data_IF_436793717295
#
_entry.id   IF_436793717295
#
_cell.length_a   1.000
_cell.length_b   1.000
_cell.length_c   1.000
_cell.angle_alpha   90.00
_cell.angle_beta   90.00
_cell.angle_gamma   90.00
#
_symmetry.space_group_name_H-M   'P 1'
#
loop_
_entity.id
_entity.type
_entity.pdbx_description
1 polymer ?
#
# COMPACT_ATOMS: atom_id res chain seq x y z
N UNK A 1 10.78 -10.26 -15.56
CA UNK A 1 9.12 -10.48 -16.23
C UNK A 1 8.38 -9.56 -15.71
N UNK A 2 7.42 -8.12 -16.28
CA UNK A 2 6.29 -7.89 -15.72
C UNK A 2 5.08 -8.06 -16.65
N UNK A 3 4.17 -9.38 -16.20
CA UNK A 3 3.64 -9.93 -17.23
C UNK A 3 2.40 -9.05 -17.39
N UNK A 4 1.92 -8.19 -16.98
CA UNK A 4 0.61 -7.18 -17.48
C UNK A 4 0.68 -6.03 -18.26
N UNK A 5 2.11 -5.97 -18.39
CA UNK A 5 2.17 -4.35 -18.90
C UNK A 5 1.62 -3.07 -17.91
N UNK A 6 1.39 -3.71 -16.42
CA UNK A 6 1.09 -2.32 -15.24
C UNK A 6 2.34 -1.67 -15.14
N UNK A 7 1.86 -0.41 -14.93
CA UNK A 7 3.42 0.74 -14.64
C UNK A 7 3.87 0.43 -13.22
N UNK A 8 2.70 0.13 -12.02
CA UNK A 8 3.16 -0.45 -10.53
C UNK A 8 2.17 -1.04 -10.04
N UNK A 9 2.26 -2.21 -9.28
CA UNK A 9 1.83 -2.73 -8.52
C UNK A 9 2.15 -3.08 -7.00
N UNK A 10 0.84 -2.99 -6.18
CA UNK A 10 1.19 -3.40 -5.16
C UNK A 10 0.71 -4.43 -4.10
N UNK A 11 1.69 -5.50 -3.59
CA UNK A 11 1.08 -6.04 -3.34
C UNK A 11 1.31 -6.90 -1.46
N UNK A 12 1.24 -7.90 -0.37
CA UNK A 12 1.64 -8.42 -0.20
C UNK A 12 2.42 -9.82 -0.42
N UNK A 13 3.70 -9.67 0.45
CA UNK A 13 4.69 -10.80 0.17
C UNK A 13 3.95 -12.49 0.25
N UNK A 14 3.18 -12.45 1.86
CA UNK A 14 2.49 -13.79 2.34
C UNK A 14 1.27 -13.41 2.57
N UNK A 15 0.37 -13.90 3.41
CA UNK A 15 -0.90 -14.02 3.99
C UNK A 15 -0.79 -13.10 4.77
N UNK A 16 -2.28 -11.93 4.68
CA UNK A 16 -2.35 -10.56 5.98
C UNK A 16 -3.63 -11.33 5.82
N UNK A 17 -3.95 -11.13 7.78
CA UNK A 17 -5.63 -10.75 8.32
C UNK A 17 -5.95 -9.84 7.27
N UNK A 18 -7.24 -10.20 6.95
CA UNK A 18 -8.17 -9.23 6.31
C UNK A 18 -8.90 -8.30 6.76
N UNK A 19 -8.52 -8.13 7.46
CA UNK A 19 -8.93 -6.22 8.59
C UNK A 19 -7.55 -5.89 8.24
N UNK A 20 -6.27 -6.65 8.49
CA UNK A 20 -5.41 -5.52 8.11
C UNK A 20 -5.10 -5.12 7.13
N UNK A 21 -5.35 -5.94 6.36
CA UNK A 21 -5.47 -5.71 4.45
C UNK A 21 -6.71 -4.37 3.98
N UNK A 22 -7.54 -4.75 5.08
CA UNK A 22 -8.31 -3.37 4.30
C UNK A 22 -7.91 -2.02 5.58
N UNK A 23 -7.37 -1.79 6.57
CA UNK A 23 -7.02 -0.97 7.31
C UNK A 23 -5.91 -0.34 6.79
N UNK A 24 -4.66 -1.08 5.96
CA UNK A 24 -3.47 -0.52 5.36
C UNK A 24 -4.14 -0.19 3.78
N UNK A 25 -4.83 -1.14 2.82
CA UNK A 25 -5.61 -0.65 1.97
C UNK A 25 -6.57 1.23 2.00
N UNK A 26 -7.18 1.30 2.63
CA UNK A 26 -8.20 1.93 3.10
C UNK A 26 -6.62 3.41 3.67
N UNK A 27 -5.55 2.92 3.97
CA UNK A 27 -5.16 3.87 4.75
C UNK A 27 -4.30 4.76 3.32
N UNK A 28 -4.11 3.51 2.40
CA UNK A 28 -2.90 3.76 1.01
C UNK A 28 -4.02 4.63 0.41
N UNK A 29 -4.98 4.28 -0.30
CA UNK A 29 -5.52 4.98 -0.88
C UNK A 29 -6.02 6.57 -0.87
N UNK A 30 -6.50 6.67 0.60
CA UNK A 30 -6.88 8.08 1.19
C UNK A 30 -5.52 9.09 1.23
N UNK A 31 -3.84 7.89 1.75
CA UNK A 31 -2.76 8.98 1.05
C UNK A 31 -2.77 9.31 -0.39
N UNK A 32 -3.12 8.20 -1.02
CA UNK A 32 -2.69 8.38 -2.79
C UNK A 32 -3.77 9.39 -3.42
N UNK A 33 -4.76 9.42 -3.27
CA UNK A 33 -5.79 10.44 -3.27
C UNK A 33 -5.67 11.88 -2.65
N UNK A 34 -5.42 11.64 -1.75
CA UNK A 34 -5.05 13.02 -1.03
C UNK A 34 -6.36 13.72 -1.45
N UNK A 35 -6.18 15.48 -1.16
CA UNK A 35 -6.97 16.30 -1.21
C UNK A 35 -7.05 16.74 -2.60
N UNK A 36 -6.30 16.21 -3.23
CA UNK A 36 -6.91 16.77 -5.17
C UNK A 36 -7.90 15.92 -5.93
N UNK A 37 -8.95 14.89 -5.12
CA UNK A 37 -9.84 14.20 -5.51
C UNK A 37 -9.15 13.32 -7.20
N UNK A 38 -8.11 13.61 -7.74
CA UNK A 38 -7.49 12.70 -8.35
C UNK A 38 -6.48 11.45 -8.41
N UNK A 39 -6.82 10.86 -8.40
CA UNK A 39 -5.72 9.53 -8.50
C UNK A 39 -4.81 9.85 -9.31
N UNK A 40 -3.57 9.92 -8.93
CA UNK A 40 -1.86 10.22 -8.97
C UNK A 40 -1.25 9.03 -8.65
N UNK A 41 -0.71 8.09 -8.99
CA UNK A 41 -0.10 7.00 -8.69
C UNK A 41 1.47 7.33 -8.86
N UNK A 42 1.87 8.39 -9.24
CA UNK A 42 3.02 8.49 -9.23
C UNK A 42 3.59 8.50 -7.17
N UNK A 43 2.89 9.08 -6.50
CA UNK A 43 2.98 9.01 -5.23
C UNK A 43 3.11 7.38 -4.69
N UNK A 44 2.64 6.56 -5.46
CA UNK A 44 2.18 5.25 -5.25
C UNK A 44 3.09 4.31 -3.54
N UNK A 45 4.55 4.48 -3.54
CA UNK A 45 5.61 3.97 -3.04
C UNK A 45 5.24 4.68 -1.68
N UNK A 46 5.30 5.89 -2.02
CA UNK A 46 5.70 6.95 -0.41
C UNK A 46 3.82 7.18 -0.09
N UNK A 47 2.98 6.81 -0.20
CA UNK A 47 1.89 6.51 -0.25
C UNK A 47 1.36 5.28 0.78
N UNK A 48 1.59 4.32 0.19
CA UNK A 48 1.96 3.01 0.83
C UNK A 48 2.89 3.22 2.01
N UNK A 49 3.93 3.77 2.03
CA UNK A 49 5.19 4.15 3.92
C UNK A 49 4.47 4.94 4.12
N UNK A 50 3.62 5.90 3.83
CA UNK A 50 3.10 6.28 4.77
C UNK A 50 1.73 6.22 5.57
N UNK A 51 1.25 4.92 4.74
CA UNK A 51 -0.23 4.09 5.56
C UNK A 51 0.41 2.96 6.19
N UNK A 52 1.55 2.41 5.89
CA UNK A 52 2.05 1.11 6.89
C UNK A 52 2.54 1.90 7.98
N UNK A 53 3.50 3.17 7.95
CA UNK A 53 4.29 3.90 9.02
C UNK A 53 3.18 4.49 10.07
N UNK A 54 1.75 4.95 9.15
CA UNK A 54 0.63 5.23 10.22
C UNK A 54 -0.02 4.17 11.41
N UNK A 55 0.02 3.01 10.81
CA UNK A 55 -0.64 1.53 11.68
C UNK A 55 0.63 1.12 12.09
N UNK A 56 1.90 1.23 12.10
CA UNK A 56 2.88 0.43 12.60
C UNK A 56 2.53 0.38 14.10
N UNK A 57 2.44 1.09 15.14
CA UNK A 57 1.33 0.83 16.51
C UNK A 57 0.42 0.03 16.79
N UNK A 58 -0.02 0.19 15.34
CA UNK A 58 -1.83 -0.95 15.82
C UNK A 58 -1.84 -2.47 15.18
N UNK A 59 -0.47 -2.59 14.21
CA UNK A 59 -0.21 -3.87 13.66
C UNK A 59 1.01 -4.56 14.21
N UNK A 60 0.91 -5.93 14.62
CA UNK A 60 1.84 -6.51 14.23
C UNK A 60 3.16 -6.61 13.09
N UNK A 61 4.37 -6.41 13.66
CA UNK A 61 5.14 -6.04 12.49
C UNK A 61 5.35 -7.37 11.29
N UNK A 62 5.07 -8.77 11.47
CA UNK A 62 4.66 -9.66 10.57
C UNK A 62 3.60 -9.29 9.63
N UNK A 63 2.56 -8.75 9.88
CA UNK A 63 1.15 -8.28 9.11
C UNK A 63 1.70 -7.08 8.65
N UNK A 64 2.61 -6.56 8.93
CA UNK A 64 2.74 -4.62 8.51
C UNK A 64 4.18 -5.31 6.54
N UNK A 65 5.02 -5.26 7.53
CA UNK A 65 6.42 -5.77 6.51
C UNK A 65 5.98 -6.52 5.38
N UNK A 66 4.72 -6.84 5.06
CA UNK A 66 4.70 -7.87 3.79
C UNK A 66 4.64 -6.78 2.80
N UNK A 67 3.97 -5.77 3.14
CA UNK A 67 3.06 -4.83 1.67
C UNK A 67 4.79 -4.17 0.81
N UNK A 68 4.34 -4.44 -0.44
CA UNK A 68 5.60 -4.36 -1.40
C UNK A 68 4.81 -3.44 -2.40
N UNK A 69 5.57 -2.74 -3.17
CA UNK A 69 5.09 -1.52 -4.36
C UNK A 69 6.48 -1.87 -5.16
N UNK A 70 5.90 -2.55 -6.44
CA UNK A 70 7.13 -2.55 -7.59
C UNK A 70 6.25 -2.15 -8.88
N UNK A 71 7.16 -1.64 -9.52
CA UNK A 71 7.13 -0.34 -10.47
C UNK A 71 7.54 0.67 -10.27
N UNK A 72 7.80 1.80 -11.49
CA UNK A 72 7.93 3.02 -11.22
C UNK A 72 6.79 3.82 -11.71
#
# INVERSE_FOLDING_TARGET
MEFCRSRSVIGSMWSVDDDVACQVMSAFYHKLIGDSKRLDCTGAAVALHKAVRLLHKKIPLEQQIVFVHIGV
#
